data_IF_382889980125
#
_entry.id   IF_382889980125
#
_cell.length_a   1.000
_cell.length_b   1.000
_cell.length_c   1.000
_cell.angle_alpha   90.00
_cell.angle_beta   90.00
_cell.angle_gamma   90.00
#
_symmetry.space_group_name_H-M   'P 1'
#
loop_
_entity.id
_entity.type
_entity.pdbx_description
1 polymer ?
2 water ?
#
# COMPACT_ATOMS: atom_id res chain seq x y z
N UNK A 40 12.40 6.01 -3.51
CA UNK A 40 11.65 5.85 -4.76
C UNK A 40 11.60 7.18 -5.48
N UNK A 41 11.98 7.19 -6.76
CA UNK A 41 11.95 8.39 -7.58
C UNK A 41 11.14 8.24 -8.86
N UNK A 42 10.65 7.04 -9.19
CA UNK A 42 9.94 6.81 -10.43
C UNK A 42 8.69 5.98 -10.19
N UNK A 43 8.26 5.32 -11.25
CA UNK A 43 7.07 4.49 -11.27
C UNK A 43 7.43 3.05 -11.62
N UNK A 44 6.40 2.23 -11.84
CA UNK A 44 6.58 0.89 -12.35
C UNK A 44 5.82 0.77 -13.66
N UNK A 45 5.99 -0.38 -14.32
CA UNK A 45 5.20 -0.69 -15.51
C UNK A 45 3.71 -0.82 -15.24
N UNK A 46 3.27 -0.83 -13.98
CA UNK A 46 1.83 -0.87 -13.69
C UNK A 46 1.16 0.45 -14.02
N UNK A 47 1.90 1.55 -14.04
CA UNK A 47 1.26 2.86 -14.18
C UNK A 47 0.59 3.00 -15.56
N UNK A 48 -0.56 3.65 -15.57
CA UNK A 48 -1.37 3.77 -16.78
C UNK A 48 -0.66 4.64 -17.81
N UNK A 49 -0.55 4.12 -19.03
CA UNK A 49 0.05 4.85 -20.13
C UNK A 49 -0.99 5.43 -21.09
N UNK A 50 -2.27 5.36 -20.73
CA UNK A 50 -3.37 5.79 -21.59
C UNK A 50 -4.40 6.54 -20.75
N UNK A 51 -3.93 7.35 -19.81
CA UNK A 51 -4.81 8.13 -18.94
C UNK A 51 -5.05 9.49 -19.57
N UNK A 52 -6.33 9.82 -19.80
CA UNK A 52 -6.70 11.05 -20.51
C UNK A 52 -6.57 12.25 -19.59
N UNK A 53 -5.69 13.19 -19.95
CA UNK A 53 -5.49 14.41 -19.19
C UNK A 53 -5.83 15.66 -20.02
N UNK A 54 -6.66 15.49 -21.04
CA UNK A 54 -6.98 16.59 -21.96
C UNK A 54 -8.00 17.57 -21.38
N UNK A 55 -8.77 17.17 -20.38
CA UNK A 55 -9.79 18.04 -19.82
C UNK A 55 -9.16 19.35 -19.34
N UNK A 56 -9.78 20.48 -19.71
CA UNK A 56 -9.27 21.78 -19.31
C UNK A 56 -9.84 22.17 -17.96
N UNK A 57 -9.01 22.43 -16.94
CA UNK A 57 -9.56 22.77 -15.63
C UNK A 57 -10.24 24.13 -15.66
N UNK A 58 -11.34 24.25 -14.93
CA UNK A 58 -12.13 25.48 -14.90
C UNK A 58 -11.58 26.50 -13.92
N UNK A 59 -10.43 26.24 -13.31
CA UNK A 59 -9.70 27.20 -12.51
C UNK A 59 -8.23 27.17 -12.93
N UNK A 60 -7.48 28.15 -12.44
CA UNK A 60 -6.04 28.20 -12.68
C UNK A 60 -5.25 27.87 -11.41
N UNK A 61 -5.92 27.58 -10.30
CA UNK A 61 -5.26 27.31 -9.03
C UNK A 61 -6.10 26.32 -8.22
N UNK A 62 -5.43 25.41 -7.51
CA UNK A 62 -6.08 24.40 -6.70
C UNK A 62 -5.21 24.11 -5.48
N UNK A 63 -5.87 23.86 -4.34
CA UNK A 63 -5.16 23.58 -3.08
C UNK A 63 -5.73 22.29 -2.50
N UNK A 64 -4.85 21.32 -2.23
CA UNK A 64 -5.25 19.98 -1.80
C UNK A 64 -4.49 19.59 -0.54
N UNK A 65 -5.22 19.23 0.50
CA UNK A 65 -4.62 18.78 1.76
C UNK A 65 -4.63 17.26 1.79
N UNK A 66 -3.46 16.65 1.96
CA UNK A 66 -3.33 15.19 2.01
C UNK A 66 -2.98 14.75 3.41
N UNK A 67 -3.72 13.77 3.95
CA UNK A 67 -3.43 13.24 5.26
C UNK A 67 -3.48 11.72 5.17
N UNK A 68 -2.40 11.06 5.62
CA UNK A 68 -2.23 9.63 5.42
C UNK A 68 -1.90 8.96 6.75
N UNK A 69 -1.95 7.62 6.77
CA UNK A 69 -2.08 6.96 8.06
C UNK A 69 -0.87 7.19 8.94
N UNK A 70 0.34 7.07 8.40
CA UNK A 70 1.53 7.28 9.22
C UNK A 70 2.74 7.34 8.32
N UNK A 71 3.77 8.08 8.77
CA UNK A 71 5.01 8.15 8.00
C UNK A 71 5.52 6.76 7.69
N UNK A 72 5.87 6.54 6.43
CA UNK A 72 6.47 5.29 5.98
C UNK A 72 6.97 5.48 4.56
N UNK A 73 8.07 4.79 4.24
CA UNK A 73 8.67 4.94 2.92
C UNK A 73 7.66 4.61 1.82
N UNK A 74 6.74 3.70 2.10
CA UNK A 74 5.73 3.34 1.10
C UNK A 74 5.07 4.58 0.50
N UNK A 75 4.71 5.56 1.32
CA UNK A 75 4.04 6.74 0.82
C UNK A 75 4.93 7.57 -0.10
N UNK A 76 6.24 7.38 -0.06
CA UNK A 76 7.11 8.12 -0.99
C UNK A 76 6.81 7.75 -2.44
N UNK A 77 6.38 6.52 -2.69
CA UNK A 77 6.03 6.10 -4.04
C UNK A 77 4.75 6.76 -4.54
N UNK A 78 3.78 7.03 -3.64
CA UNK A 78 2.61 7.79 -4.01
C UNK A 78 2.99 9.23 -4.31
N UNK A 79 3.85 9.83 -3.48
CA UNK A 79 4.18 11.24 -3.67
C UNK A 79 4.84 11.47 -5.03
N UNK A 80 5.47 10.43 -5.58
CA UNK A 80 6.06 10.57 -6.91
C UNK A 80 5.00 10.87 -7.96
N UNK A 81 3.87 10.15 -7.90
CA UNK A 81 2.80 10.41 -8.83
C UNK A 81 2.17 11.79 -8.66
N UNK A 82 2.00 12.22 -7.39
CA UNK A 82 1.46 13.55 -7.13
C UNK A 82 2.33 14.61 -7.80
N UNK A 83 3.65 14.54 -7.57
CA UNK A 83 4.55 15.55 -8.11
C UNK A 83 4.60 15.53 -9.62
N UNK A 84 4.30 14.39 -10.25
CA UNK A 84 4.29 14.37 -11.71
C UNK A 84 3.06 15.06 -12.26
N UNK A 85 1.91 14.86 -11.61
CA UNK A 85 0.68 15.50 -12.05
C UNK A 85 0.76 17.01 -11.89
N UNK A 86 1.36 17.49 -10.79
CA UNK A 86 1.45 18.93 -10.58
C UNK A 86 2.32 19.57 -11.66
N UNK A 87 3.40 18.91 -12.05
CA UNK A 87 4.24 19.43 -13.12
C UNK A 87 3.47 19.57 -14.42
N UNK A 88 2.79 18.50 -14.84
CA UNK A 88 2.03 18.56 -16.08
C UNK A 88 0.98 19.66 -16.05
N UNK A 89 0.28 19.81 -14.93
CA UNK A 89 -0.74 20.84 -14.82
C UNK A 89 -0.15 22.25 -14.74
N UNK A 90 1.13 22.38 -14.37
CA UNK A 90 1.77 23.70 -14.38
C UNK A 90 2.07 24.14 -15.80
N UNK A 91 2.29 23.20 -16.71
CA UNK A 91 2.49 23.54 -18.11
C UNK A 91 1.20 24.00 -18.76
N UNK A 92 0.04 23.65 -18.18
CA UNK A 92 -1.26 24.10 -18.68
C UNK A 92 -1.76 25.35 -17.96
N UNK A 93 -0.87 26.06 -17.27
CA UNK A 93 -1.28 27.25 -16.53
C UNK A 93 -2.17 26.96 -15.35
N UNK A 94 -1.98 25.82 -14.68
CA UNK A 94 -2.79 25.43 -13.53
C UNK A 94 -1.85 25.11 -12.38
N UNK A 95 -2.07 25.78 -11.24
CA UNK A 95 -1.18 25.70 -10.10
C UNK A 95 -1.84 24.84 -9.03
N UNK A 96 -1.22 23.71 -8.73
CA UNK A 96 -1.71 22.80 -7.71
C UNK A 96 -0.74 22.83 -6.53
N UNK A 97 -1.23 23.27 -5.38
CA UNK A 97 -0.47 23.28 -4.14
C UNK A 97 -1.04 22.20 -3.23
N UNK A 98 -0.17 21.54 -2.47
CA UNK A 98 -0.65 20.48 -1.59
C UNK A 98 0.24 20.33 -0.36
N UNK A 99 -0.35 19.87 0.74
CA UNK A 99 0.39 19.46 1.92
C UNK A 99 0.30 17.95 2.09
N UNK A 100 1.36 17.37 2.63
CA UNK A 100 1.56 15.92 2.70
C UNK A 100 1.81 15.58 4.16
N UNK A 101 0.75 15.22 4.89
CA UNK A 101 0.84 15.08 6.34
C UNK A 101 0.58 13.65 6.74
N UNK A 102 1.43 13.11 7.63
CA UNK A 102 1.20 11.85 8.31
C UNK A 102 1.92 11.86 9.64
N UNK A 103 1.33 11.23 10.65
CA UNK A 103 1.96 11.21 11.98
C UNK A 103 3.07 10.19 12.08
N UNK A 104 3.96 10.43 13.03
CA UNK A 104 5.05 9.49 13.27
C UNK A 104 4.52 8.10 13.53
N UNK A 105 3.46 7.98 14.32
CA UNK A 105 2.79 6.72 14.59
C UNK A 105 1.32 6.87 14.29
N UNK A 106 0.67 5.80 13.82
CA UNK A 106 -0.75 5.90 13.48
C UNK A 106 -1.57 6.25 14.70
N UNK A 107 -2.55 7.12 14.49
CA UNK A 107 -3.44 7.57 15.56
C UNK A 107 -4.80 7.90 14.94
N UNK A 108 -5.81 7.08 15.24
CA UNK A 108 -7.09 7.25 14.55
C UNK A 108 -7.70 8.60 14.84
N UNK A 109 -7.58 9.07 16.08
CA UNK A 109 -8.15 10.38 16.43
C UNK A 109 -7.37 11.50 15.77
N UNK A 110 -6.05 11.34 15.67
CA UNK A 110 -5.26 12.36 15.00
C UNK A 110 -5.73 12.55 13.57
N UNK A 111 -6.09 11.45 12.90
CA UNK A 111 -6.53 11.60 11.52
C UNK A 111 -7.83 12.36 11.47
N UNK A 112 -8.76 12.09 12.38
CA UNK A 112 -9.99 12.88 12.43
C UNK A 112 -9.65 14.35 12.65
N UNK A 113 -8.77 14.61 13.60
CA UNK A 113 -8.42 15.99 13.93
C UNK A 113 -7.74 16.66 12.75
N UNK A 114 -6.92 15.91 12.01
CA UNK A 114 -6.27 16.51 10.84
C UNK A 114 -7.30 16.92 9.79
N UNK A 115 -8.38 16.15 9.66
CA UNK A 115 -9.43 16.49 8.70
C UNK A 115 -10.25 17.68 9.20
N UNK A 116 -10.68 17.63 10.45
CA UNK A 116 -11.50 18.72 10.99
C UNK A 116 -10.77 20.04 10.93
N UNK A 117 -9.47 20.05 11.27
CA UNK A 117 -8.74 21.32 11.29
C UNK A 117 -8.49 21.84 9.88
N UNK A 118 -8.30 20.95 8.91
CA UNK A 118 -8.08 21.40 7.53
C UNK A 118 -9.31 22.05 6.92
N UNK A 119 -10.51 21.72 7.40
CA UNK A 119 -11.73 22.27 6.82
C UNK A 119 -11.68 23.79 6.81
N UNK A 120 -11.26 24.39 7.91
CA UNK A 120 -11.26 25.82 8.04
C UNK A 120 -10.02 26.53 7.53
N UNK A 121 -9.14 25.83 6.82
CA UNK A 121 -7.85 26.38 6.42
C UNK A 121 -7.78 26.76 4.94
N UNK A 122 -8.87 26.64 4.20
CA UNK A 122 -8.88 27.10 2.83
C UNK A 122 -8.37 26.12 1.80
N UNK A 123 -8.58 24.82 2.00
CA UNK A 123 -8.25 23.83 1.00
C UNK A 123 -9.47 23.58 0.11
N UNK A 124 -9.22 23.31 -1.17
CA UNK A 124 -10.31 23.01 -2.10
C UNK A 124 -10.74 21.55 -2.05
N UNK A 125 -9.87 20.66 -1.57
CA UNK A 125 -10.19 19.25 -1.47
C UNK A 125 -9.29 18.64 -0.40
N UNK A 126 -9.81 17.65 0.29
CA UNK A 126 -9.08 16.90 1.28
C UNK A 126 -8.91 15.47 0.75
N UNK A 127 -7.66 15.00 0.71
CA UNK A 127 -7.31 13.65 0.27
C UNK A 127 -6.85 12.82 1.48
N UNK A 128 -7.46 11.64 1.68
CA UNK A 128 -7.25 10.84 2.87
C UNK A 128 -6.80 9.44 2.49
N UNK A 129 -5.73 8.96 3.15
CA UNK A 129 -5.35 7.55 3.24
C UNK A 129 -5.71 7.10 4.65
N UNK A 130 -6.60 6.14 4.73
CA UNK A 130 -7.44 5.97 5.90
C UNK A 130 -6.75 5.16 7.00
N UNK A 131 -6.99 5.59 8.25
CA UNK A 131 -6.61 4.83 9.42
C UNK A 131 -7.80 3.94 9.80
N UNK A 132 -8.78 4.51 10.53
CA UNK A 132 -9.97 3.78 10.95
C UNK A 132 -11.17 4.18 10.12
N UNK A 133 -11.73 3.29 9.31
CA UNK A 133 -12.75 3.74 8.33
C UNK A 133 -13.97 4.38 8.96
N UNK A 134 -14.47 3.83 10.07
CA UNK A 134 -15.68 4.39 10.65
C UNK A 134 -15.45 5.80 11.20
N UNK A 135 -14.42 5.97 12.01
CA UNK A 135 -14.11 7.29 12.55
C UNK A 135 -13.79 8.30 11.45
N UNK A 136 -12.92 7.92 10.51
CA UNK A 136 -12.58 8.85 9.45
C UNK A 136 -13.73 9.11 8.49
N UNK A 137 -14.55 8.09 8.21
CA UNK A 137 -15.74 8.32 7.41
C UNK A 137 -16.58 9.47 7.93
N UNK A 138 -16.86 9.48 9.22
CA UNK A 138 -17.66 10.57 9.77
C UNK A 138 -16.95 11.91 9.62
N UNK A 139 -15.62 11.93 9.83
CA UNK A 139 -14.87 13.16 9.62
C UNK A 139 -14.96 13.61 8.16
N UNK A 140 -14.87 12.67 7.22
CA UNK A 140 -15.03 13.01 5.80
C UNK A 140 -16.40 13.61 5.54
N UNK A 141 -17.45 12.96 6.04
CA UNK A 141 -18.80 13.48 5.84
C UNK A 141 -18.94 14.91 6.39
N UNK A 142 -18.31 15.19 7.53
CA UNK A 142 -18.35 16.54 8.06
C UNK A 142 -17.68 17.52 7.11
N UNK A 143 -16.54 17.14 6.54
CA UNK A 143 -15.86 18.01 5.60
C UNK A 143 -16.72 18.20 4.35
N UNK A 144 -17.37 17.14 3.89
CA UNK A 144 -18.22 17.24 2.71
C UNK A 144 -19.45 18.09 3.01
N UNK A 145 -20.07 17.90 4.17
CA UNK A 145 -21.25 18.69 4.53
C UNK A 145 -20.91 20.18 4.62
N UNK A 146 -19.69 20.51 5.03
CA UNK A 146 -19.24 21.89 5.13
C UNK A 146 -18.64 22.41 3.84
N UNK A 147 -18.81 21.67 2.73
CA UNK A 147 -18.54 22.21 1.41
C UNK A 147 -17.21 21.87 0.79
N UNK A 148 -16.46 20.93 1.37
CA UNK A 148 -15.13 20.58 0.87
C UNK A 148 -15.18 19.16 0.33
N UNK A 149 -14.94 18.95 -0.96
CA UNK A 149 -14.93 17.58 -1.47
C UNK A 149 -13.77 16.80 -0.90
N UNK A 150 -13.95 15.48 -0.82
CA UNK A 150 -12.95 14.60 -0.24
C UNK A 150 -12.63 13.48 -1.22
N UNK A 151 -11.34 13.17 -1.37
CA UNK A 151 -10.88 12.00 -2.11
C UNK A 151 -10.25 11.05 -1.11
N UNK A 152 -10.35 9.75 -1.38
CA UNK A 152 -9.66 8.72 -0.62
C UNK A 152 -8.65 8.07 -1.54
N UNK A 153 -7.47 7.77 -1.01
CA UNK A 153 -6.44 7.13 -1.82
C UNK A 153 -5.71 6.12 -0.95
N UNK A 154 -4.99 5.21 -1.62
CA UNK A 154 -4.04 4.36 -0.95
C UNK A 154 -4.52 2.94 -0.77
N UNK A 155 -4.39 2.42 0.46
CA UNK A 155 -4.43 0.98 0.69
C UNK A 155 -5.85 0.46 0.63
N UNK A 156 -6.84 1.29 1.00
CA UNK A 156 -8.22 0.86 1.01
C UNK A 156 -9.17 2.07 0.94
N UNK A 157 -10.39 1.79 0.53
CA UNK A 157 -11.41 2.80 0.34
C UNK A 157 -12.37 2.81 1.52
N UNK A 158 -13.07 3.92 1.67
CA UNK A 158 -14.16 4.03 2.64
C UNK A 158 -15.42 4.19 1.81
N UNK A 159 -15.92 3.11 1.20
CA UNK A 159 -17.04 3.27 0.26
C UNK A 159 -18.31 3.80 0.91
N UNK A 160 -18.55 3.50 2.19
CA UNK A 160 -19.76 3.95 2.90
C UNK A 160 -19.48 5.29 3.61
N UNK A 161 -19.10 6.27 2.80
CA UNK A 161 -18.98 7.66 3.25
C UNK A 161 -19.10 8.56 2.01
N UNK A 162 -19.19 9.86 2.24
CA UNK A 162 -19.49 10.82 1.18
C UNK A 162 -18.26 11.29 0.40
N UNK A 163 -17.17 10.54 0.44
CA UNK A 163 -16.03 10.88 -0.40
C UNK A 163 -16.43 10.83 -1.88
N UNK A 164 -15.86 11.73 -2.68
CA UNK A 164 -16.25 11.83 -4.08
C UNK A 164 -15.73 10.65 -4.89
N UNK A 165 -14.48 10.28 -4.67
CA UNK A 165 -13.90 9.23 -5.48
C UNK A 165 -12.73 8.62 -4.72
N UNK A 166 -12.30 7.48 -5.23
CA UNK A 166 -11.20 6.72 -4.65
C UNK A 166 -10.19 6.40 -5.73
N UNK A 167 -8.90 6.50 -5.40
CA UNK A 167 -7.83 5.98 -6.25
C UNK A 167 -6.88 5.12 -5.40
N UNK A 168 -6.82 3.82 -5.68
CA UNK A 168 -5.96 3.00 -4.83
C UNK A 168 -6.18 1.53 -5.09
N UNK A 169 -5.82 0.70 -4.11
CA UNK A 169 -5.90 -0.74 -4.23
C UNK A 169 -7.27 -1.21 -3.72
N UNK A 170 -8.08 -1.72 -4.62
CA UNK A 170 -9.41 -2.20 -4.31
C UNK A 170 -9.43 -3.65 -3.85
N UNK A 171 -8.26 -4.24 -3.51
CA UNK A 171 -8.20 -5.69 -3.30
C UNK A 171 -6.99 -6.17 -2.51
N UNK A 172 -6.82 -5.72 -1.27
CA UNK A 172 -5.77 -6.30 -0.42
C UNK A 172 -5.96 -7.79 -0.18
N UNK A 173 -7.19 -8.26 -0.07
CA UNK A 173 -7.42 -9.68 0.06
C UNK A 173 -6.77 -10.42 -1.09
N UNK A 174 -7.00 -9.94 -2.31
CA UNK A 174 -6.46 -10.62 -3.48
C UNK A 174 -4.95 -10.61 -3.50
N UNK A 175 -4.34 -9.54 -3.02
CA UNK A 175 -2.88 -9.49 -2.91
C UNK A 175 -2.38 -10.56 -1.94
N UNK A 176 -3.06 -10.72 -0.81
CA UNK A 176 -2.70 -11.80 0.07
C UNK A 176 -2.84 -13.15 -0.59
N UNK A 177 -3.94 -13.35 -1.35
CA UNK A 177 -4.14 -14.63 -2.04
C UNK A 177 -3.02 -14.87 -3.04
N UNK A 178 -2.64 -13.84 -3.78
CA UNK A 178 -1.59 -14.01 -4.79
C UNK A 178 -0.28 -14.48 -4.14
N UNK A 179 0.14 -13.80 -3.08
CA UNK A 179 1.35 -14.22 -2.38
C UNK A 179 1.22 -15.63 -1.85
N UNK A 180 0.10 -15.94 -1.18
CA UNK A 180 -0.02 -17.25 -0.56
C UNK A 180 -0.05 -18.34 -1.60
N UNK A 181 -0.74 -18.11 -2.72
CA UNK A 181 -0.79 -19.14 -3.75
C UNK A 181 0.60 -19.39 -4.28
N UNK A 182 1.35 -18.32 -4.54
CA UNK A 182 2.70 -18.49 -5.07
C UNK A 182 3.57 -19.28 -4.11
N UNK A 183 3.51 -18.97 -2.82
CA UNK A 183 4.36 -19.65 -1.87
C UNK A 183 3.92 -21.08 -1.69
N UNK A 184 2.61 -21.32 -1.56
CA UNK A 184 2.14 -22.70 -1.40
C UNK A 184 2.54 -23.57 -2.58
N UNK A 185 2.43 -23.05 -3.81
CA UNK A 185 2.79 -23.85 -4.98
C UNK A 185 4.28 -24.09 -5.03
N UNK A 186 5.09 -23.08 -4.65
CA UNK A 186 6.55 -23.25 -4.64
C UNK A 186 6.98 -24.26 -3.60
N UNK A 187 6.21 -24.39 -2.53
CA UNK A 187 6.43 -25.41 -1.52
C UNK A 187 5.88 -26.78 -1.91
N UNK A 188 5.33 -26.93 -3.11
CA UNK A 188 4.76 -28.20 -3.50
C UNK A 188 3.50 -28.57 -2.76
N UNK A 189 2.83 -27.59 -2.16
CA UNK A 189 1.59 -27.85 -1.48
C UNK A 189 1.72 -28.59 -0.17
N UNK A 190 2.91 -28.64 0.41
CA UNK A 190 3.13 -29.37 1.65
C UNK A 190 4.10 -28.56 2.51
N UNK A 191 3.93 -28.64 3.83
CA UNK A 191 4.93 -28.16 4.76
C UNK A 191 4.33 -27.22 5.79
N UNK A 192 5.18 -26.40 6.38
CA UNK A 192 4.79 -25.49 7.44
C UNK A 192 5.08 -24.07 7.03
N UNK A 193 4.10 -23.19 7.26
CA UNK A 193 4.21 -21.77 6.97
C UNK A 193 3.97 -21.01 8.26
N UNK A 194 4.72 -19.93 8.42
CA UNK A 194 4.50 -18.95 9.48
C UNK A 194 4.19 -17.60 8.87
N UNK A 195 3.40 -16.79 9.58
CA UNK A 195 2.84 -15.56 9.01
C UNK A 195 3.25 -14.37 9.85
N UNK A 196 3.96 -13.44 9.24
CA UNK A 196 4.15 -12.10 9.81
C UNK A 196 2.95 -11.25 9.44
N UNK A 197 2.19 -10.82 10.47
CA UNK A 197 0.83 -10.34 10.30
C UNK A 197 0.69 -8.85 10.60
N UNK A 198 1.79 -8.16 10.82
CA UNK A 198 1.74 -6.71 10.80
C UNK A 198 1.10 -6.09 12.03
N UNK A 199 0.24 -5.11 11.81
CA UNK A 199 -0.38 -4.28 12.82
C UNK A 199 -1.81 -4.71 13.08
N UNK A 200 -2.10 -4.97 14.35
CA UNK A 200 -3.41 -5.45 14.72
C UNK A 200 -4.43 -4.40 14.34
N UNK A 201 -5.46 -4.81 13.59
CA UNK A 201 -6.58 -3.97 13.25
C UNK A 201 -6.38 -3.10 12.04
N UNK A 202 -5.20 -3.13 11.44
CA UNK A 202 -4.97 -2.30 10.27
C UNK A 202 -5.66 -2.97 9.08
N UNK A 203 -6.55 -2.23 8.39
CA UNK A 203 -7.48 -2.85 7.45
C UNK A 203 -6.77 -3.65 6.36
N UNK A 204 -5.82 -3.03 5.67
CA UNK A 204 -5.17 -3.78 4.59
C UNK A 204 -4.36 -4.97 5.10
N UNK A 205 -3.68 -4.82 6.26
CA UNK A 205 -2.98 -5.95 6.85
C UNK A 205 -3.94 -7.10 7.13
N UNK A 206 -5.10 -6.79 7.72
CA UNK A 206 -6.05 -7.84 8.10
C UNK A 206 -6.65 -8.50 6.86
N UNK A 207 -6.90 -7.72 5.82
CA UNK A 207 -7.46 -8.29 4.60
C UNK A 207 -6.44 -9.17 3.90
N UNK A 208 -5.17 -8.74 3.85
CA UNK A 208 -4.13 -9.58 3.27
C UNK A 208 -4.00 -10.89 4.04
N UNK A 209 -4.12 -10.82 5.36
CA UNK A 209 -3.98 -11.99 6.20
C UNK A 209 -5.14 -12.94 5.99
N UNK A 210 -6.35 -12.40 5.80
CA UNK A 210 -7.50 -13.26 5.49
C UNK A 210 -7.26 -13.98 4.16
N UNK A 211 -6.68 -13.28 3.19
CA UNK A 211 -6.37 -13.91 1.93
C UNK A 211 -5.31 -14.98 2.08
N UNK A 212 -4.28 -14.72 2.90
CA UNK A 212 -3.29 -15.77 3.13
C UNK A 212 -3.96 -17.04 3.65
N UNK A 213 -4.80 -16.91 4.66
CA UNK A 213 -5.32 -18.09 5.32
C UNK A 213 -6.35 -18.80 4.45
N UNK A 214 -7.23 -18.05 3.78
CA UNK A 214 -8.21 -18.68 2.91
C UNK A 214 -7.53 -19.45 1.78
N UNK A 215 -6.41 -18.94 1.31
CA UNK A 215 -5.68 -19.64 0.25
C UNK A 215 -4.93 -20.86 0.79
N UNK A 216 -4.25 -20.70 1.92
CA UNK A 216 -3.53 -21.84 2.48
C UNK A 216 -4.49 -22.97 2.78
N UNK A 217 -5.72 -22.66 3.17
CA UNK A 217 -6.70 -23.69 3.46
C UNK A 217 -6.96 -24.61 2.28
N UNK A 218 -6.71 -24.14 1.06
CA UNK A 218 -6.90 -24.94 -0.15
C UNK A 218 -5.77 -25.94 -0.40
N UNK A 219 -4.73 -25.90 0.43
CA UNK A 219 -3.59 -26.84 0.41
C UNK A 219 -3.59 -27.57 1.74
N UNK A 220 -4.36 -28.64 1.88
CA UNK A 220 -4.55 -29.24 3.19
C UNK A 220 -3.29 -29.84 3.78
N UNK A 221 -2.24 -30.07 2.98
CA UNK A 221 -0.99 -30.58 3.52
C UNK A 221 -0.05 -29.48 4.03
N UNK A 222 -0.51 -28.24 4.05
CA UNK A 222 0.27 -27.14 4.61
C UNK A 222 -0.36 -26.79 5.95
N UNK A 223 0.48 -26.68 6.98
CA UNK A 223 0.07 -26.26 8.32
C UNK A 223 0.60 -24.86 8.55
N UNK A 224 -0.26 -23.97 9.03
CA UNK A 224 0.17 -22.65 9.50
C UNK A 224 0.56 -22.81 10.96
N UNK A 225 1.85 -22.70 11.25
CA UNK A 225 2.32 -23.08 12.58
C UNK A 225 2.14 -21.93 13.56
N UNK A 226 2.21 -20.70 13.07
CA UNK A 226 2.12 -19.54 13.96
C UNK A 226 1.92 -18.28 13.12
N UNK A 227 1.40 -17.23 13.78
CA UNK A 227 1.29 -15.89 13.21
C UNK A 227 1.66 -14.94 14.34
N UNK A 228 2.43 -13.91 14.01
CA UNK A 228 2.85 -12.94 15.00
C UNK A 228 2.80 -11.54 14.39
N UNK A 229 2.56 -10.53 15.24
CA UNK A 229 2.42 -9.13 14.79
C UNK A 229 3.73 -8.36 14.94
N UNK A 230 4.37 -8.08 13.80
CA UNK A 230 5.57 -7.27 13.76
C UNK A 230 5.28 -5.79 13.87
N UNK A 231 4.01 -5.36 13.72
CA UNK A 231 3.63 -3.95 13.87
C UNK A 231 4.38 -3.07 12.86
N UNK A 232 4.74 -3.63 11.72
CA UNK A 232 5.39 -2.87 10.66
C UNK A 232 6.77 -2.40 11.05
N UNK A 233 7.41 -3.10 11.99
CA UNK A 233 8.76 -2.81 12.45
C UNK A 233 9.73 -3.88 11.94
N UNK A 234 10.77 -3.46 11.23
CA UNK A 234 11.71 -4.43 10.68
C UNK A 234 12.35 -5.24 11.81
N UNK A 235 12.77 -4.58 12.88
CA UNK A 235 13.51 -5.27 13.94
C UNK A 235 12.63 -6.31 14.62
N UNK A 236 11.33 -6.06 14.73
CA UNK A 236 10.42 -7.02 15.36
C UNK A 236 10.23 -8.21 14.44
N UNK A 237 10.15 -7.95 13.13
CA UNK A 237 10.07 -9.04 12.17
C UNK A 237 11.30 -9.92 12.25
N UNK A 238 12.49 -9.32 12.46
CA UNK A 238 13.72 -10.09 12.62
C UNK A 238 13.62 -10.98 13.84
N UNK A 239 13.24 -10.39 14.99
CA UNK A 239 13.20 -11.13 16.24
C UNK A 239 12.16 -12.23 16.19
N UNK A 240 10.98 -11.95 15.58
CA UNK A 240 9.96 -12.98 15.42
C UNK A 240 10.51 -14.13 14.60
N UNK A 241 11.17 -13.80 13.49
CA UNK A 241 11.62 -14.85 12.60
C UNK A 241 12.72 -15.69 13.24
N UNK A 242 13.65 -15.02 13.95
CA UNK A 242 14.67 -15.72 14.72
C UNK A 242 14.05 -16.74 15.64
N UNK A 243 13.00 -16.34 16.36
CA UNK A 243 12.39 -17.28 17.29
C UNK A 243 11.77 -18.45 16.55
N UNK A 244 11.14 -18.17 15.42
CA UNK A 244 10.56 -19.24 14.62
C UNK A 244 11.62 -20.20 14.11
N UNK A 245 12.80 -19.71 13.72
CA UNK A 245 13.82 -20.63 13.22
C UNK A 245 14.27 -21.62 14.28
N UNK A 246 14.21 -21.22 15.55
CA UNK A 246 14.51 -22.12 16.65
C UNK A 246 13.32 -23.01 16.97
N UNK A 247 12.11 -22.47 16.94
CA UNK A 247 10.97 -23.22 17.40
C UNK A 247 10.46 -24.20 16.36
N UNK A 248 10.69 -23.94 15.07
CA UNK A 248 10.09 -24.72 13.98
C UNK A 248 11.21 -25.17 13.06
N UNK A 249 11.91 -26.24 13.46
CA UNK A 249 12.99 -26.74 12.60
C UNK A 249 12.55 -27.10 11.23
N UNK A 250 11.25 -27.41 11.02
CA UNK A 250 10.72 -27.82 9.73
C UNK A 250 10.06 -26.68 8.95
N UNK A 251 10.23 -25.44 9.40
CA UNK A 251 9.57 -24.34 8.75
C UNK A 251 9.93 -24.29 7.28
N UNK A 252 8.91 -24.16 6.44
CA UNK A 252 9.17 -24.18 5.02
C UNK A 252 8.82 -22.91 4.25
N UNK A 253 8.02 -22.03 4.84
CA UNK A 253 7.63 -20.81 4.17
C UNK A 253 7.22 -19.76 5.16
N UNK A 254 7.34 -18.51 4.74
CA UNK A 254 6.93 -17.36 5.55
C UNK A 254 6.20 -16.39 4.63
N UNK A 255 5.05 -15.90 5.08
CA UNK A 255 4.26 -14.92 4.33
C UNK A 255 4.25 -13.65 5.17
N UNK A 256 4.41 -12.51 4.49
CA UNK A 256 4.70 -11.22 5.13
C UNK A 256 3.74 -10.17 4.58
N UNK A 257 2.84 -9.65 5.42
CA UNK A 257 1.72 -8.84 4.92
C UNK A 257 1.92 -7.31 4.87
N UNK A 258 3.16 -6.80 4.96
CA UNK A 258 3.36 -5.36 4.80
C UNK A 258 4.73 -5.13 4.17
N UNK A 259 5.11 -3.85 4.02
CA UNK A 259 6.36 -3.54 3.31
C UNK A 259 7.60 -3.81 4.16
N UNK A 260 7.48 -3.76 5.49
CA UNK A 260 8.62 -3.93 6.37
C UNK A 260 8.90 -5.40 6.69
N UNK A 261 7.88 -6.17 6.97
CA UNK A 261 8.12 -7.52 7.43
C UNK A 261 8.82 -8.48 6.47
N UNK A 262 8.80 -8.24 5.16
CA UNK A 262 9.64 -9.09 4.30
C UNK A 262 11.10 -8.78 4.47
N UNK A 263 11.43 -7.51 4.75
CA UNK A 263 12.81 -7.13 4.99
C UNK A 263 13.34 -7.88 6.18
N UNK A 264 12.55 -7.93 7.25
CA UNK A 264 13.02 -8.58 8.46
C UNK A 264 13.08 -10.07 8.33
N UNK A 265 12.07 -10.68 7.71
CA UNK A 265 12.10 -12.12 7.47
C UNK A 265 13.32 -12.50 6.66
N UNK A 266 13.60 -11.76 5.58
CA UNK A 266 14.74 -12.09 4.72
C UNK A 266 16.05 -11.94 5.48
N UNK A 267 16.21 -10.87 6.26
CA UNK A 267 17.42 -10.68 7.03
C UNK A 267 17.66 -11.84 7.99
N UNK A 268 16.63 -12.25 8.72
CA UNK A 268 16.81 -13.32 9.71
C UNK A 268 17.09 -14.66 9.05
N UNK A 269 16.39 -14.94 7.94
CA UNK A 269 16.60 -16.18 7.20
C UNK A 269 18.01 -16.19 6.60
N UNK A 270 18.47 -15.06 6.08
CA UNK A 270 19.80 -15.04 5.50
C UNK A 270 20.86 -15.18 6.59
N UNK A 271 20.63 -14.56 7.75
CA UNK A 271 21.65 -14.60 8.80
C UNK A 271 21.79 -16.02 9.33
N UNK A 272 20.73 -16.82 9.26
CA UNK A 272 20.72 -18.22 9.69
C UNK A 272 21.21 -19.17 8.60
N UNK A 273 21.55 -18.66 7.41
CA UNK A 273 22.07 -19.50 6.35
C UNK A 273 20.99 -20.29 5.64
N UNK A 274 19.74 -19.83 5.71
CA UNK A 274 18.61 -20.57 5.15
C UNK A 274 18.06 -19.93 3.89
N UNK A 275 18.77 -18.96 3.32
CA UNK A 275 18.29 -18.27 2.14
C UNK A 275 18.03 -19.27 1.03
N UNK A 276 16.81 -19.17 0.48
CA UNK A 276 16.38 -20.03 -0.60
C UNK A 276 15.81 -21.36 -0.16
N UNK A 277 15.95 -21.74 1.10
CA UNK A 277 15.42 -22.99 1.63
C UNK A 277 14.14 -22.79 2.42
N UNK A 278 13.82 -21.56 2.75
CA UNK A 278 12.49 -21.20 3.20
C UNK A 278 11.91 -20.26 2.15
N UNK A 279 10.67 -20.52 1.73
CA UNK A 279 10.04 -19.77 0.66
C UNK A 279 9.35 -18.58 1.29
N UNK A 280 9.76 -17.39 0.90
CA UNK A 280 9.24 -16.17 1.53
C UNK A 280 8.49 -15.36 0.48
N UNK A 281 7.30 -14.89 0.85
CA UNK A 281 6.52 -14.01 -0.02
C UNK A 281 6.13 -12.81 0.78
N UNK A 282 6.24 -11.61 0.18
CA UNK A 282 5.91 -10.41 0.91
C UNK A 282 5.35 -9.29 0.07
N UNK A 283 4.82 -8.27 0.76
CA UNK A 283 4.23 -7.13 0.10
C UNK A 283 5.28 -6.07 -0.24
N UNK A 284 4.99 -5.36 -1.32
CA UNK A 284 5.50 -4.03 -1.59
C UNK A 284 6.94 -4.08 -2.06
N UNK A 285 7.61 -2.94 -2.04
CA UNK A 285 8.71 -2.70 -2.98
C UNK A 285 9.96 -2.19 -2.29
N UNK A 286 10.15 -2.42 -0.99
CA UNK A 286 11.36 -1.98 -0.30
C UNK A 286 12.58 -2.47 -1.09
N UNK A 287 13.54 -1.58 -1.34
CA UNK A 287 14.73 -1.98 -2.11
C UNK A 287 15.41 -3.21 -1.51
N UNK A 288 15.38 -3.33 -0.19
CA UNK A 288 15.99 -4.51 0.43
C UNK A 288 15.21 -5.77 0.07
N UNK A 289 13.89 -5.66 -0.04
CA UNK A 289 13.09 -6.82 -0.45
C UNK A 289 13.33 -7.16 -1.92
N UNK A 290 13.33 -6.15 -2.80
CA UNK A 290 13.56 -6.41 -4.21
C UNK A 290 14.95 -6.98 -4.45
N UNK A 291 15.97 -6.49 -3.74
CA UNK A 291 17.31 -7.08 -3.84
C UNK A 291 17.32 -8.52 -3.35
N UNK A 292 16.52 -8.82 -2.30
CA UNK A 292 16.44 -10.20 -1.82
C UNK A 292 15.79 -11.13 -2.85
N UNK A 293 14.96 -10.61 -3.75
CA UNK A 293 14.51 -11.42 -4.88
C UNK A 293 15.68 -11.88 -5.72
N UNK A 294 16.61 -10.96 -6.00
CA UNK A 294 17.74 -11.26 -6.87
C UNK A 294 18.64 -12.30 -6.24
N UNK A 295 18.82 -12.25 -4.91
CA UNK A 295 19.73 -13.17 -4.27
C UNK A 295 19.08 -14.49 -3.87
N UNK A 296 17.76 -14.59 -4.03
CA UNK A 296 17.02 -15.81 -3.78
C UNK A 296 16.39 -15.89 -2.41
N UNK A 297 16.64 -14.92 -1.54
CA UNK A 297 16.08 -15.04 -0.19
C UNK A 297 14.58 -14.83 -0.20
N UNK A 298 14.12 -13.86 -0.99
CA UNK A 298 12.70 -13.62 -1.20
C UNK A 298 12.29 -14.30 -2.50
N UNK A 299 11.14 -14.99 -2.47
CA UNK A 299 10.62 -15.65 -3.67
C UNK A 299 9.70 -14.75 -4.50
N UNK A 300 8.84 -13.98 -3.84
CA UNK A 300 7.88 -13.15 -4.55
C UNK A 300 7.56 -11.94 -3.70
N UNK A 301 7.48 -10.79 -4.39
CA UNK A 301 7.01 -9.51 -3.85
C UNK A 301 5.74 -9.07 -4.58
N UNK A 302 4.76 -8.62 -3.82
CA UNK A 302 3.50 -8.17 -4.41
C UNK A 302 3.50 -6.66 -4.45
N UNK A 303 3.85 -6.11 -5.61
CA UNK A 303 4.07 -4.67 -5.77
C UNK A 303 2.79 -3.96 -6.24
N UNK A 304 2.47 -2.84 -5.61
CA UNK A 304 1.25 -2.11 -5.92
C UNK A 304 1.62 -0.91 -6.79
N UNK A 305 0.64 -0.43 -7.54
CA UNK A 305 0.82 0.74 -8.41
C UNK A 305 0.63 2.03 -7.61
N UNK A 306 1.61 2.30 -6.74
CA UNK A 306 1.53 3.47 -5.86
C UNK A 306 1.53 4.77 -6.66
N UNK A 307 2.28 4.79 -7.75
CA UNK A 307 2.40 6.00 -8.54
C UNK A 307 1.04 6.52 -8.97
N UNK A 308 0.18 5.65 -9.51
CA UNK A 308 -1.09 6.14 -10.00
C UNK A 308 -2.02 6.55 -8.87
N UNK A 309 -1.80 6.03 -7.66
CA UNK A 309 -2.58 6.49 -6.51
C UNK A 309 -2.41 7.98 -6.33
N UNK A 310 -1.20 8.48 -6.58
CA UNK A 310 -0.97 9.89 -6.45
C UNK A 310 -1.22 10.65 -7.73
N UNK A 311 -0.81 10.09 -8.86
CA UNK A 311 -0.96 10.77 -10.13
C UNK A 311 -2.41 11.01 -10.47
N UNK A 312 -3.23 9.97 -10.39
CA UNK A 312 -4.63 10.08 -10.76
C UNK A 312 -5.45 10.80 -9.67
N UNK A 313 -4.98 10.79 -8.43
CA UNK A 313 -5.63 11.55 -7.37
C UNK A 313 -5.71 13.03 -7.76
N UNK A 314 -4.62 13.58 -8.25
CA UNK A 314 -4.62 15.00 -8.58
C UNK A 314 -5.59 15.31 -9.71
N UNK A 315 -5.50 14.58 -10.82
CA UNK A 315 -6.36 14.91 -11.96
C UNK A 315 -7.84 14.73 -11.63
N UNK A 316 -8.16 13.68 -10.87
CA UNK A 316 -9.56 13.45 -10.54
C UNK A 316 -10.04 14.45 -9.51
N UNK A 317 -9.12 14.92 -8.64
CA UNK A 317 -9.48 15.93 -7.65
C UNK A 317 -9.98 17.17 -8.37
N UNK A 318 -9.30 17.54 -9.45
CA UNK A 318 -9.65 18.75 -10.19
C UNK A 318 -11.02 18.62 -10.85
N UNK A 319 -11.27 17.50 -11.51
CA UNK A 319 -12.60 17.27 -12.06
C UNK A 319 -13.66 17.32 -10.97
N UNK A 320 -13.31 16.89 -9.76
CA UNK A 320 -14.28 16.93 -8.66
C UNK A 320 -14.48 18.34 -8.14
N UNK A 321 -13.38 19.09 -7.99
CA UNK A 321 -13.48 20.47 -7.51
C UNK A 321 -14.27 21.30 -8.50
N UNK A 322 -14.19 20.95 -9.79
CA UNK A 322 -14.90 21.69 -10.84
C UNK A 322 -16.35 21.27 -11.01
N UNK A 323 -16.76 20.16 -10.39
CA UNK A 323 -18.10 19.64 -10.55
C UNK A 323 -18.25 18.62 -11.67
N UNK A 324 -17.16 18.26 -12.34
CA UNK A 324 -17.22 17.29 -13.41
C UNK A 324 -17.28 15.89 -12.83
N UNK A 325 -17.89 14.98 -13.60
CA UNK A 325 -17.94 13.58 -13.22
C UNK A 325 -16.56 12.93 -13.38
N UNK A 326 -16.33 11.87 -12.61
CA UNK A 326 -15.08 11.15 -12.65
C UNK A 326 -15.38 9.74 -12.16
N UNK A 327 -14.57 8.77 -12.59
CA UNK A 327 -14.77 7.40 -12.14
C UNK A 327 -14.74 7.37 -10.62
N UNK A 328 -15.80 6.83 -10.01
CA UNK A 328 -15.89 6.85 -8.55
C UNK A 328 -14.77 6.03 -7.91
N UNK A 329 -14.45 4.87 -8.49
CA UNK A 329 -13.46 3.97 -7.90
C UNK A 329 -12.47 3.58 -8.99
N UNK A 330 -11.22 4.04 -8.85
CA UNK A 330 -10.14 3.67 -9.77
C UNK A 330 -9.23 2.67 -9.10
N UNK A 331 -9.16 1.47 -9.66
CA UNK A 331 -8.28 0.44 -9.14
C UNK A 331 -6.91 0.51 -9.81
N UNK A 332 -5.87 0.74 -9.01
CA UNK A 332 -4.56 1.00 -9.59
C UNK A 332 -3.86 -0.29 -9.97
N UNK A 333 -4.21 -1.37 -9.29
CA UNK A 333 -3.67 -2.66 -9.59
C UNK A 333 -2.40 -2.96 -8.81
N UNK A 334 -2.05 -4.24 -8.83
CA UNK A 334 -0.84 -4.75 -8.25
C UNK A 334 -0.45 -6.00 -9.02
N UNK A 335 0.78 -6.46 -8.82
CA UNK A 335 1.21 -7.66 -9.50
C UNK A 335 2.31 -8.35 -8.73
N UNK A 336 2.54 -9.62 -9.05
CA UNK A 336 3.56 -10.42 -8.39
C UNK A 336 4.90 -10.26 -9.13
N UNK A 337 5.96 -10.01 -8.38
CA UNK A 337 7.29 -9.77 -8.95
C UNK A 337 8.18 -10.89 -8.46
N UNK A 338 8.77 -11.63 -9.38
CA UNK A 338 9.71 -12.68 -9.06
C UNK A 338 11.12 -12.23 -9.46
N UNK A 339 12.09 -13.11 -9.22
CA UNK A 339 13.47 -12.76 -9.46
C UNK A 339 13.68 -12.21 -10.87
N UNK A 340 12.98 -12.78 -11.86
CA UNK A 340 13.29 -12.38 -13.23
C UNK A 340 12.82 -10.95 -13.53
N UNK A 341 11.91 -10.41 -12.72
CA UNK A 341 11.45 -9.05 -12.89
C UNK A 341 12.01 -8.07 -11.87
N UNK A 342 12.89 -8.53 -10.98
CA UNK A 342 13.38 -7.66 -9.91
C UNK A 342 14.14 -6.47 -10.47
N UNK A 343 15.05 -6.70 -11.40
CA UNK A 343 15.88 -5.59 -11.83
C UNK A 343 15.05 -4.54 -12.56
N UNK A 344 14.06 -4.97 -13.31
CA UNK A 344 13.19 -4.02 -14.00
C UNK A 344 12.50 -3.11 -13.00
N UNK A 345 11.94 -3.70 -11.93
CA UNK A 345 11.24 -2.89 -10.95
C UNK A 345 12.20 -2.00 -10.15
N UNK A 346 13.38 -2.53 -9.80
CA UNK A 346 14.37 -1.73 -9.10
C UNK A 346 14.77 -0.51 -9.94
N UNK A 347 15.08 -0.73 -11.22
CA UNK A 347 15.49 0.37 -12.07
C UNK A 347 14.40 1.42 -12.18
N UNK A 348 13.14 0.99 -12.36
CA UNK A 348 12.08 1.96 -12.61
C UNK A 348 11.72 2.70 -11.33
N UNK A 349 11.72 2.02 -10.20
CA UNK A 349 11.33 2.68 -8.96
C UNK A 349 12.49 3.50 -8.39
N UNK A 350 13.71 3.01 -8.49
CA UNK A 350 14.87 3.65 -7.87
C UNK A 350 15.89 4.05 -8.95
#
# INVERSE_FOLDING_TARGET
SVLVGCGNNTTNNNSGTSGPSTNSGTSGSGTNSGTTSNNVTGKTDLADTNFDTSYTPKRTSYKIYCTYKNIHAWYDAIKCGIDAAVKELAEKGVTVDYEWYGPAQPDAVDQVNSIETAIGQGWDLIAVDVNQPELTGEAINNAVAKGIPVAVFGTSDVPNCDRAFFVGNTDPYGDGCALAKAVCEKMGGKGQIAILAGTIGALAHEERLRGFKDTIAKYPDIEIVDEQRDNDEVEKAISITESWLQAYPNLGGILCNNMSNPVGACQAVADAGKSGKIVIGGMDHDLRALNALKDGTLYVAQVQNCYDMGYKLIYNAIKTIDGEKVEESTAVGSTSVYAQDADKFINMLYGEAN
#
